data_IF_706266273551
#
_entry.id   IF_706266273551
#
_cell.length_a   1.000
_cell.length_b   1.000
_cell.length_c   1.000
_cell.angle_alpha   90.00
_cell.angle_beta   90.00
_cell.angle_gamma   90.00
#
_symmetry.space_group_name_H-M   'P 1'
#
loop_
_entity.id
_entity.type
_entity.pdbx_description
1 polymer ?
#
# COMPACT_ATOMS: atom_id res chain seq x y z
N UNK A 1 4.52 14.87 -5.63
CA UNK A 1 4.90 15.97 -7.14
C UNK A 1 5.71 14.88 -8.28
N UNK A 2 6.56 14.33 -7.86
CA UNK A 2 7.64 13.41 -8.71
C UNK A 2 6.72 12.29 -9.37
N UNK A 3 5.73 11.53 -8.06
CA UNK A 3 5.21 10.04 -8.81
C UNK A 3 4.16 10.75 -9.13
N UNK A 4 3.50 11.68 -9.46
CA UNK A 4 2.35 12.39 -10.00
C UNK A 4 2.61 12.34 -11.25
N UNK A 5 3.55 12.74 -11.53
CA UNK A 5 3.94 13.38 -13.10
C UNK A 5 4.90 11.78 -13.65
N UNK A 6 4.72 10.75 -13.18
CA UNK A 6 5.39 9.46 -13.20
C UNK A 6 6.75 9.21 -13.37
N UNK A 7 7.27 10.70 -12.48
CA UNK A 7 9.07 10.79 -12.51
C UNK A 7 9.27 9.22 -11.10
N UNK A 8 8.91 8.52 -10.73
CA UNK A 8 9.13 7.17 -9.54
C UNK A 8 10.74 7.35 -9.30
N UNK A 9 11.89 7.22 -10.69
CA UNK A 9 13.06 7.13 -10.34
C UNK A 9 13.68 8.04 -9.43
N UNK A 10 12.86 9.65 -9.54
CA UNK A 10 13.70 10.23 -8.87
C UNK A 10 12.81 10.52 -7.30
N UNK A 11 11.83 10.23 -7.33
CA UNK A 11 10.84 9.88 -6.36
C UNK A 11 11.90 8.68 -5.14
N UNK A 12 12.05 7.68 -5.60
CA UNK A 12 12.50 6.71 -5.10
C UNK A 12 13.83 7.05 -4.65
N UNK A 13 14.79 7.54 -5.59
CA UNK A 13 15.98 8.47 -5.14
C UNK A 13 16.11 9.45 -3.69
N UNK A 14 14.96 9.97 -3.67
CA UNK A 14 14.79 11.00 -2.80
C UNK A 14 14.42 10.22 -1.30
N UNK A 15 13.50 9.32 -2.00
CA UNK A 15 12.43 8.61 -0.59
C UNK A 15 14.21 7.84 0.24
N UNK A 16 14.83 6.88 -0.33
CA UNK A 16 16.18 5.72 -0.30
C UNK A 16 16.74 6.80 0.40
N UNK A 17 17.70 7.91 -0.31
CA UNK A 17 18.54 8.64 0.35
C UNK A 17 18.21 9.13 1.94
N UNK A 18 17.16 9.64 2.17
CA UNK A 18 16.39 9.90 3.28
C UNK A 18 16.62 9.14 4.84
N UNK A 19 17.41 9.71 5.79
CA UNK A 19 17.78 8.75 6.91
C UNK A 19 16.52 8.33 8.08
N UNK A 20 15.73 9.80 7.94
CA UNK A 20 14.68 9.48 9.20
C UNK A 20 13.38 8.89 8.07
N UNK A 21 12.88 8.18 7.67
CA UNK A 21 12.00 7.96 6.77
C UNK A 21 11.03 7.77 7.98
N UNK A 22 9.28 8.29 7.49
CA UNK A 22 8.37 8.45 8.68
C UNK A 22 7.49 7.79 8.39
N UNK A 23 6.24 7.40 8.36
CA UNK A 23 5.50 6.27 7.99
C UNK A 23 4.55 7.10 6.98
N UNK A 24 4.44 8.25 7.33
CA UNK A 24 3.64 8.88 6.16
C UNK A 24 4.20 9.06 4.77
N UNK A 25 5.74 9.11 4.92
CA UNK A 25 6.72 8.67 3.56
C UNK A 25 6.63 7.87 3.09
N UNK A 26 6.15 6.44 3.73
CA UNK A 26 5.89 5.37 2.94
C UNK A 26 4.67 5.42 2.26
N UNK A 27 3.36 5.87 3.41
CA UNK A 27 2.01 5.80 2.82
C UNK A 27 2.56 6.64 1.34
N UNK A 28 3.03 7.85 1.51
CA UNK A 28 3.25 8.68 0.02
C UNK A 28 3.56 8.25 -1.15
N UNK A 29 4.59 6.80 -0.95
CA UNK A 29 5.10 6.30 -2.12
C UNK A 29 4.47 5.41 -2.40
N UNK A 30 3.71 4.44 -1.44
CA UNK A 30 3.18 3.39 -1.52
C UNK A 30 2.16 3.66 -2.67
N UNK A 31 1.17 5.02 -2.96
CA UNK A 31 0.16 5.72 -3.06
C UNK A 31 0.57 5.69 -4.53
N UNK A 32 2.11 6.19 -4.28
CA UNK A 32 2.63 6.67 -5.42
C UNK A 32 3.02 5.59 -6.93
N UNK A 33 3.15 4.35 -5.96
CA UNK A 33 3.47 3.27 -6.77
C UNK A 33 1.85 2.53 -7.66
N UNK A 34 1.00 2.70 -6.28
CA UNK A 34 -0.49 2.13 -6.77
C UNK A 34 -0.85 3.03 -8.33
N UNK A 35 -0.65 4.16 -8.24
CA UNK A 35 -1.31 5.05 -8.76
C UNK A 35 -0.85 4.96 -10.35
N UNK A 36 0.97 4.34 -10.21
CA UNK A 36 1.35 4.01 -11.37
C UNK A 36 1.62 2.92 -12.15
N UNK A 37 0.51 1.75 -11.18
CA UNK A 37 0.27 0.80 -11.37
C UNK A 37 1.83 -0.49 -11.38
N UNK A 38 2.47 0.18 -10.24
CA UNK A 38 3.62 -0.47 -9.74
C UNK A 38 3.24 -1.40 -8.88
N UNK A 39 1.98 -2.09 -8.32
CA UNK A 39 1.77 -2.87 -7.49
C UNK A 39 2.54 -3.57 -6.29
N UNK A 40 3.22 -4.54 -7.16
CA UNK A 40 4.32 -5.23 -6.76
C UNK A 40 5.52 -4.35 -5.34
N UNK A 41 5.88 -3.25 -6.35
CA UNK A 41 6.86 -2.12 -5.55
C UNK A 41 5.65 -1.62 -4.24
N UNK A 42 4.57 -1.48 -4.06
CA UNK A 42 3.57 -1.10 -3.44
C UNK A 42 3.47 -2.05 -2.12
N UNK A 43 3.72 -3.19 -2.71
CA UNK A 43 3.72 -4.43 -1.72
C UNK A 43 5.11 -4.43 -0.91
N UNK A 44 5.99 -4.44 -1.82
CA UNK A 44 6.97 -4.70 -0.81
C UNK A 44 7.83 -3.57 -0.17
N UNK A 45 7.54 -2.29 -0.29
CA UNK A 45 7.29 -0.82 0.47
C UNK A 45 6.52 -1.44 1.67
N UNK A 46 5.77 -1.78 1.43
CA UNK A 46 4.56 -1.90 2.53
C UNK A 46 5.21 -2.79 3.56
N UNK A 47 5.94 -4.30 3.54
CA UNK A 47 7.25 -5.04 4.35
C UNK A 47 7.98 -4.10 4.68
N UNK A 48 8.07 -3.51 4.57
CA UNK A 48 9.15 -2.60 5.34
C UNK A 48 8.97 -1.82 6.16
N UNK A 49 7.36 -1.43 6.05
CA UNK A 49 6.58 -0.66 7.64
C UNK A 49 6.26 -1.51 8.63
N UNK A 50 7.00 -0.97 9.69
CA UNK A 50 6.90 -2.60 11.04
C UNK A 50 5.61 -1.98 11.90
N UNK A 51 4.85 -0.60 11.83
CA UNK A 51 3.77 -0.31 12.04
C UNK A 51 3.14 0.10 11.44
N UNK A 52 1.84 -0.43 10.83
CA UNK A 52 0.96 -0.27 9.65
C UNK A 52 0.16 0.66 10.47
N UNK A 53 -0.62 2.08 9.67
CA UNK A 53 -1.71 2.61 9.74
C UNK A 53 -2.82 1.93 8.86
N UNK A 54 -3.78 2.39 9.27
CA UNK A 54 -5.03 2.10 8.30
C UNK A 54 -4.95 2.63 6.81
N UNK A 55 -3.84 3.67 6.63
CA UNK A 55 -3.59 4.50 5.53
C UNK A 55 -2.61 3.08 4.49
N UNK A 56 -2.11 2.76 5.46
CA UNK A 56 -1.16 1.68 4.90
C UNK A 56 -1.72 0.59 4.56
N UNK A 57 -2.49 0.57 5.31
CA UNK A 57 -3.63 -0.98 5.09
C UNK A 57 -4.04 -0.85 4.00
N UNK A 58 -4.96 0.59 3.82
CA UNK A 58 -5.99 0.46 3.10
C UNK A 58 -5.09 0.49 0.98
N UNK A 59 -3.87 1.18 1.31
CA UNK A 59 -2.74 0.76 0.08
C UNK A 59 -2.37 -0.42 -0.25
N UNK A 60 -2.28 -1.09 0.65
CA UNK A 60 -1.78 -2.31 0.42
C UNK A 60 -2.48 -3.10 -0.20
N UNK A 61 -4.00 -3.17 0.10
CA UNK A 61 -5.16 -3.65 -0.23
C UNK A 61 -5.47 -3.09 -2.22
N UNK A 62 -5.12 -2.31 -2.24
CA UNK A 62 -5.45 -1.40 -3.11
C UNK A 62 -4.76 -2.06 -4.76
N UNK A 63 -3.30 -2.15 -3.71
CA UNK A 63 -2.24 -2.90 -4.66
C UNK A 63 -2.36 -4.38 -5.18
N UNK A 64 -2.76 -4.94 -4.16
CA UNK A 64 -3.29 -6.40 -4.12
C UNK A 64 -4.25 -6.35 -5.22
N UNK A 65 -5.52 -5.54 -5.19
CA UNK A 65 -6.28 -5.38 -6.27
C UNK A 65 -5.94 -4.89 -7.54
N UNK A 66 -5.20 -4.44 -7.75
CA UNK A 66 -4.42 -4.78 -8.79
C UNK A 66 -3.62 -5.67 -9.73
N UNK A 67 -3.02 -6.50 -9.03
CA UNK A 67 -2.43 -7.39 -9.14
C UNK A 67 -3.18 -8.72 -9.45
N UNK A 68 -4.22 -9.27 -9.14
CA UNK A 68 -5.14 -9.92 -9.23
C UNK A 68 -4.26 -11.60 -9.49
N UNK A 69 -3.48 -12.06 -7.99
CA UNK A 69 -2.73 -12.94 -8.10
C UNK A 69 -3.53 -13.80 -6.93
N UNK A 70 -3.34 -15.12 -6.70
CA UNK A 70 -3.46 -16.02 -5.64
C UNK A 70 -2.93 -15.40 -4.13
N UNK A 71 -1.02 -14.97 -5.02
CA UNK A 71 -0.47 -14.32 -3.66
C UNK A 71 -0.92 -13.27 -2.83
N UNK A 72 -1.61 -12.25 -3.84
CA UNK A 72 -2.07 -10.93 -3.68
C UNK A 72 -3.74 -11.29 -2.41
N UNK A 73 -4.12 -12.24 -3.21
CA UNK A 73 -5.54 -12.40 -2.49
C UNK A 73 -5.34 -12.87 -0.96
N UNK A 74 -4.31 -14.51 -0.67
CA UNK A 74 -3.38 -15.05 0.40
C UNK A 74 -3.31 -13.65 1.19
N UNK A 75 -2.14 -12.77 0.83
CA UNK A 75 -1.88 -11.38 1.26
C UNK A 75 -3.01 -10.55 2.37
N UNK A 76 -3.94 -9.96 1.19
CA UNK A 76 -4.75 -9.36 1.86
C UNK A 76 -5.87 -10.27 2.95
N UNK A 77 -5.86 -12.03 2.88
CA UNK A 77 -6.82 -12.44 3.78
C UNK A 77 -6.08 -12.73 4.71
N UNK A 78 -4.67 -12.57 4.91
CA UNK A 78 -3.78 -12.94 6.47
C UNK A 78 -3.72 -11.60 6.37
N UNK A 79 -3.70 -10.30 6.36
CA UNK A 79 -3.39 -9.42 6.90
C UNK A 79 -4.83 -8.60 7.15
N UNK A 80 -5.99 -8.70 6.46
CA UNK A 80 -7.82 -8.52 6.93
C UNK A 80 -7.68 -9.52 8.80
N UNK A 81 -7.19 -10.41 8.99
CA UNK A 81 -7.45 -10.90 10.18
C UNK A 81 -6.37 -10.56 11.02
N UNK A 82 -5.21 -9.72 10.79
CA UNK A 82 -4.22 -9.14 11.80
C UNK A 82 -4.24 -7.79 12.09
N UNK A 83 -5.31 -6.83 11.54
CA UNK A 83 -5.27 -5.50 11.86
C UNK A 83 -6.46 -5.16 13.00
N UNK A 84 -6.23 -4.07 13.40
CA UNK A 84 -7.70 -3.43 14.64
C UNK A 84 -8.59 -3.63 14.14
N UNK A 85 -9.81 -3.99 15.13
CA UNK A 85 -11.29 -4.34 14.16
C UNK A 85 -11.48 -2.83 14.28
N UNK A 86 -11.00 -1.81 14.92
CA UNK A 86 -11.68 -0.33 14.78
C UNK A 86 -11.23 0.23 13.19
N UNK A 87 -10.33 -0.71 13.12
CA UNK A 87 -9.93 0.13 10.72
C UNK A 87 -11.01 -0.86 10.22
N UNK A 88 -12.23 -1.26 10.82
CA UNK A 88 -12.89 -1.78 9.75
C UNK A 88 -14.29 -0.79 10.27
N UNK A 89 -14.09 0.24 10.56
CA UNK A 89 -15.14 1.41 10.75
C UNK A 89 -14.27 2.49 9.78
N UNK A 90 -13.68 2.44 9.15
CA UNK A 90 -13.73 3.23 7.66
C UNK A 90 -14.41 2.54 6.35
N UNK A 91 -15.42 3.59 5.90
CA UNK A 91 -15.54 3.05 4.45
C UNK A 91 -14.39 2.69 3.76
N UNK A 92 -13.25 3.58 3.11
CA UNK A 92 -12.57 3.37 2.27
C UNK A 92 -11.60 2.08 2.52
N UNK A 93 -11.16 1.59 3.49
CA UNK A 93 -10.57 0.50 3.74
C UNK A 93 -11.79 -0.72 3.59
N UNK A 94 -12.67 -0.50 3.87
CA UNK A 94 -13.85 -1.61 3.30
C UNK A 94 -14.44 -1.90 2.21
N UNK A 95 -13.78 -1.20 1.37
CA UNK A 95 -14.00 -0.74 0.09
C UNK A 95 -12.64 -1.26 -1.00
N UNK A 96 -11.99 -0.93 -0.45
CA UNK A 96 -10.12 -1.21 -0.90
C UNK A 96 -10.33 -2.91 -0.65
N UNK A 97 -10.68 -3.03 0.74
CA UNK A 97 -10.59 -4.82 1.47
C UNK A 97 -11.51 -5.68 0.26
N UNK A 98 -12.78 -5.29 -0.02
CA UNK A 98 -13.75 -5.89 -0.20
C UNK A 98 -13.82 -6.07 -2.24
N UNK A 99 -12.93 -4.96 -3.04
CA UNK A 99 -12.31 -5.04 -4.02
C UNK A 99 -10.90 -6.20 -4.16
N UNK A 100 -10.31 -5.85 -3.40
CA UNK A 100 -9.34 -7.21 -3.05
C UNK A 100 -9.38 -8.30 -3.05
N UNK A 101 -10.90 -8.58 -2.07
CA UNK A 101 -11.25 -9.84 -2.51
C UNK A 101 -11.73 -10.75 -3.55
N UNK A 102 -12.52 -9.39 -4.50
CA UNK A 102 -13.33 -9.84 -5.32
C UNK A 102 -12.91 -10.13 -6.70
N UNK A 103 -11.74 -9.44 -6.75
CA UNK A 103 -10.70 -9.53 -8.18
C UNK A 103 -9.67 -10.93 -8.16
#
# INVERSE_FOLDING_TARGET
ALMKCGDVAHAEALFYSSKDKVLPMYGAMMKGYVDNNLSEKAIDLFNEVEIPDEVNINLLFNACAQLKTKEALDLVKKISKQIPKSFYSNPHLLTSLLDALMK
#
